data_IF_078498541396
#
_entry.id   IF_078498541396
#
_cell.length_a   1.000
_cell.length_b   1.000
_cell.length_c   1.000
_cell.angle_alpha   90.00
_cell.angle_beta   90.00
_cell.angle_gamma   90.00
#
_symmetry.space_group_name_H-M   'P 1'
#
loop_
_entity.id
_entity.type
_entity.pdbx_description
1 polymer ?
#
# COMPACT_ATOMS: atom_id res chain seq x y z
N UNK A 1 -2.29 -16.74 -4.51
CA UNK A 1 -3.30 -15.59 -6.23
C UNK A 1 -2.95 -14.50 -6.48
N UNK A 2 -2.57 -14.42 -7.53
CA UNK A 2 -2.02 -13.24 -7.97
C UNK A 2 -2.28 -11.79 -7.70
N UNK A 3 -1.14 -11.25 -7.95
CA UNK A 3 -1.44 -9.13 -7.67
C UNK A 3 -2.65 -8.89 -8.42
N UNK A 4 -3.24 -8.06 -8.12
CA UNK A 4 -4.37 -7.70 -8.86
C UNK A 4 -4.31 -5.92 -8.94
N UNK A 5 -4.14 -5.98 -10.34
CA UNK A 5 -4.81 -4.45 -11.05
C UNK A 5 -5.76 -4.06 -10.61
N UNK A 6 -5.62 -2.55 -10.16
CA UNK A 6 -6.69 -1.72 -9.81
C UNK A 6 -7.03 -0.24 -9.95
N UNK A 7 -8.08 0.15 -9.92
CA UNK A 7 -8.16 1.37 -11.00
C UNK A 7 -8.53 2.29 -9.66
N UNK A 8 -8.72 3.59 -9.97
CA UNK A 8 -9.04 4.78 -9.10
C UNK A 8 -10.46 4.67 -8.69
N UNK A 9 -11.46 4.08 -9.32
CA UNK A 9 -12.66 3.66 -8.81
C UNK A 9 -12.83 2.27 -7.63
N UNK A 10 -11.61 1.41 -7.76
CA UNK A 10 -12.24 0.46 -7.11
C UNK A 10 -10.89 0.61 -5.57
N UNK A 11 -9.87 1.47 -5.48
CA UNK A 11 -8.81 1.87 -4.58
C UNK A 11 -9.55 2.08 -3.34
N UNK A 12 -10.71 2.78 -2.92
CA UNK A 12 -11.07 3.04 -1.97
C UNK A 12 -11.90 1.37 -1.17
N UNK A 13 -12.78 0.96 -2.31
CA UNK A 13 -13.49 -0.44 -1.44
C UNK A 13 -12.42 -0.85 -0.85
N UNK A 14 -11.16 -1.25 -2.11
CA UNK A 14 -10.02 -2.02 -2.03
C UNK A 14 -9.45 -2.35 -0.27
N UNK A 15 -9.68 -0.75 0.02
CA UNK A 15 -8.77 -0.70 1.14
C UNK A 15 -10.31 -0.79 2.37
N UNK A 16 -11.08 -0.75 1.79
CA UNK A 16 -12.15 -0.79 2.79
C UNK A 16 -12.86 -2.21 2.98
N UNK A 17 -12.50 -2.77 2.28
CA UNK A 17 -13.48 -4.41 2.37
C UNK A 17 -12.07 -5.56 3.05
N UNK A 18 -10.69 -4.86 2.81
CA UNK A 18 -9.75 -5.87 3.40
C UNK A 18 -9.21 -5.38 4.55
N UNK A 19 -8.64 -6.02 5.87
CA UNK A 19 -8.16 -5.70 6.83
C UNK A 19 -6.26 -4.96 6.82
N UNK A 20 -5.97 -5.83 5.55
CA UNK A 20 -4.44 -5.65 4.83
C UNK A 20 -4.28 -5.44 3.38
N UNK A 21 -4.35 -4.31 3.28
CA UNK A 21 -3.93 -4.17 1.43
C UNK A 21 -2.46 -3.83 1.45
N UNK A 22 -1.01 -3.69 0.29
CA UNK A 22 -0.44 -3.34 0.42
C UNK A 22 -0.54 -2.90 -1.24
N UNK A 23 -0.20 -1.84 -1.57
CA UNK A 23 -0.43 -1.59 -3.22
C UNK A 23 1.26 -1.05 -3.51
N UNK A 24 1.39 -1.53 -4.67
CA UNK A 24 2.57 -0.67 -5.49
C UNK A 24 2.08 -0.56 -6.78
N UNK A 25 2.54 1.11 -6.45
CA UNK A 25 2.44 2.44 -7.32
C UNK A 25 3.70 2.41 -8.58
N UNK A 26 3.54 1.45 -9.64
CA UNK A 26 3.86 1.13 -10.64
C UNK A 26 3.88 1.94 -11.52
N UNK A 27 4.61 2.19 -12.91
CA UNK A 27 4.80 1.97 -14.17
C UNK A 27 5.18 1.00 -15.45
N UNK A 28 4.96 1.06 -16.54
CA UNK A 28 5.46 0.00 -17.16
C UNK A 28 6.89 -0.01 -17.88
N UNK A 29 7.53 1.97 -18.06
CA UNK A 29 8.85 1.98 -18.28
C UNK A 29 9.54 2.45 -16.92
N UNK A 30 9.16 1.98 -16.21
CA UNK A 30 10.03 2.28 -14.84
C UNK A 30 10.95 0.98 -14.63
N UNK A 31 12.22 0.70 -14.61
CA UNK A 31 13.21 -0.25 -14.52
C UNK A 31 12.99 -0.58 -13.19
N UNK A 32 13.26 0.27 -12.24
CA UNK A 32 12.74 -0.25 -10.00
C UNK A 32 11.73 -0.74 -10.46
N UNK A 33 10.64 -0.52 -11.23
CA UNK A 33 9.26 -1.06 -10.66
C UNK A 33 9.35 -2.64 -11.26
N UNK A 34 9.84 -2.54 -12.55
CA UNK A 34 10.05 -3.92 -13.29
C UNK A 34 10.79 -4.98 -12.23
N UNK A 35 11.87 -4.58 -11.68
CA UNK A 35 12.50 -4.92 -10.85
C UNK A 35 12.20 -5.81 -9.64
N UNK A 36 10.96 -5.21 -9.13
CA UNK A 36 10.25 -4.84 -8.04
C UNK A 36 9.00 -6.12 -7.79
N UNK A 37 8.75 -6.00 -9.17
CA UNK A 37 7.55 -6.94 -9.21
C UNK A 37 7.48 -8.56 -9.04
N UNK A 38 8.91 -9.12 -9.16
CA UNK A 38 8.67 -10.25 -9.30
C UNK A 38 8.89 -10.61 -7.69
N UNK A 39 9.73 -9.34 -7.18
CA UNK A 39 9.89 -9.76 -5.40
C UNK A 39 8.25 -9.40 -5.30
N UNK A 40 7.45 -8.66 -5.40
CA UNK A 40 6.23 -8.31 -4.91
C UNK A 40 5.01 -9.70 -5.17
N UNK A 41 4.82 -9.83 -6.40
CA UNK A 41 4.43 -10.83 -6.62
C UNK A 41 4.51 -12.41 -5.88
N UNK A 42 5.59 -12.77 -5.67
CA UNK A 42 6.56 -14.17 -4.74
C UNK A 42 5.70 -13.70 -3.37
N UNK A 43 5.64 -12.34 -2.69
CA UNK A 43 5.12 -11.98 -1.75
C UNK A 43 3.79 -12.48 -1.61
N UNK A 44 2.81 -12.26 -2.41
CA UNK A 44 1.48 -12.23 -2.73
C UNK A 44 1.04 -13.48 -2.65
N UNK A 45 1.69 -14.66 -3.50
CA UNK A 45 2.07 -16.19 -3.20
C UNK A 45 1.85 -16.70 -1.56
N UNK A 46 2.42 -15.93 -0.85
CA UNK A 46 2.69 -16.15 0.48
C UNK A 46 1.61 -15.83 2.04
N UNK A 47 1.72 -14.99 1.36
CA UNK A 47 0.13 -14.34 2.19
C UNK A 47 -1.15 -13.67 1.67
N UNK A 48 -1.48 -14.87 2.02
CA UNK A 48 -3.24 -14.87 1.28
C UNK A 48 -3.78 -14.40 2.03
N UNK A 49 -3.51 -14.06 3.31
CA UNK A 49 -4.55 -12.66 3.93
C UNK A 49 -4.09 -11.43 3.75
N UNK A 50 -3.25 -11.19 3.10
CA UNK A 50 -3.12 -9.69 2.21
C UNK A 50 -3.60 -9.59 0.98
N UNK A 51 -4.12 -8.21 0.55
CA UNK A 51 -4.49 -8.03 -0.82
C UNK A 51 -2.99 -7.51 -1.22
N UNK A 52 -2.52 -7.70 -2.52
CA UNK A 52 -1.53 -7.21 -3.07
C UNK A 52 -2.04 -6.43 -4.16
N UNK A 53 -2.54 -5.10 -4.20
CA UNK A 53 -2.92 -4.50 -5.19
C UNK A 53 -1.49 -3.85 -6.03
N UNK A 54 -2.04 -3.52 -7.08
CA UNK A 54 -0.98 -2.60 -8.16
C UNK A 54 -1.88 -1.86 -8.69
N UNK A 55 -1.01 -0.39 -8.57
CA UNK A 55 -1.57 0.76 -9.55
C UNK A 55 -1.08 1.10 -10.42
N UNK A 56 -1.49 1.04 -12.28
CA UNK A 56 -0.17 2.15 -12.64
C UNK A 56 -0.56 3.53 -12.70
N UNK A 57 0.60 4.16 -12.50
CA UNK A 57 0.41 5.88 -11.95
C UNK A 57 0.53 6.13 -13.88
N UNK A 58 0.10 5.66 -14.99
CA UNK A 58 -0.23 6.25 -15.80
C UNK A 58 -1.15 6.14 -16.47
N UNK A 59 -2.04 5.22 -16.09
CA UNK A 59 -3.58 4.90 -16.53
C UNK A 59 -4.25 5.97 -15.27
N UNK A 60 -3.61 5.85 -14.14
CA UNK A 60 -4.48 6.72 -12.94
C UNK A 60 -4.50 7.73 -12.24
N UNK A 61 -3.56 8.63 -13.51
CA UNK A 61 -2.92 9.99 -12.70
C UNK A 61 -3.67 10.93 -11.79
N UNK A 62 -4.98 10.55 -11.67
CA UNK A 62 -5.43 11.30 -10.58
C UNK A 62 -5.43 10.83 -9.01
N UNK A 63 -5.49 9.42 -9.51
CA UNK A 63 -5.16 8.94 -8.01
C UNK A 63 -3.83 8.96 -7.71
N UNK A 64 -3.03 8.43 -8.28
CA UNK A 64 -0.90 8.63 -8.09
C UNK A 64 -1.20 10.00 -7.26
N UNK A 65 -1.81 11.24 -8.03
CA UNK A 65 -1.77 12.47 -7.48
C UNK A 65 -2.24 12.60 -6.01
N UNK A 66 -3.60 12.11 -5.74
CA UNK A 66 -4.36 12.36 -4.77
C UNK A 66 -3.76 11.46 -4.15
N UNK A 67 -2.84 10.01 -4.01
CA UNK A 67 -1.85 9.34 -3.01
C UNK A 67 -0.79 10.05 -2.95
N UNK A 68 -0.26 11.62 -3.63
CA UNK A 68 0.70 12.09 -3.34
C UNK A 68 2.26 11.58 -4.27
N UNK A 69 1.53 10.31 -4.94
CA UNK A 69 3.28 9.40 -5.28
C UNK A 69 3.78 10.93 -6.19
N UNK A 70 5.01 10.98 -6.03
CA UNK A 70 6.45 11.55 -6.69
C UNK A 70 7.46 10.67 -7.17
N UNK A 71 7.44 9.47 -6.62
CA UNK A 71 8.43 8.53 -7.05
C UNK A 71 8.00 7.35 -7.57
N UNK A 72 8.19 6.32 -7.93
CA UNK A 72 8.01 4.69 -8.08
C UNK A 72 9.00 3.69 -8.52
N UNK A 73 8.92 2.81 -7.85
CA UNK A 73 7.88 2.31 -7.26
C UNK A 73 7.62 3.20 -6.00
N UNK A 74 6.81 3.21 -5.50
CA UNK A 74 5.88 3.35 -4.06
C UNK A 74 5.39 2.51 -3.88
N UNK A 75 5.69 1.75 -2.62
CA UNK A 75 4.72 0.67 -1.78
C UNK A 75 4.10 1.54 -0.84
N UNK A 76 2.67 1.49 -0.09
CA UNK A 76 1.95 1.72 0.26
C UNK A 76 1.38 0.36 1.26
N UNK A 77 1.11 0.71 2.58
CA UNK A 77 0.47 -0.42 3.34
C UNK A 77 -0.90 0.42 3.92
N UNK A 78 -2.16 -0.28 4.44
CA UNK A 78 -3.27 -0.05 5.09
C UNK A 78 -3.22 -1.14 5.79
N UNK A 79 -3.79 -1.07 7.05
CA UNK A 79 -3.93 -2.05 8.22
C UNK A 79 -5.46 -1.32 8.43
N UNK A 80 -6.50 -2.15 8.79
CA UNK A 80 -7.85 -1.41 9.00
C UNK A 80 -8.27 0.14 8.59
N UNK A 81 -7.96 0.34 7.12
CA UNK A 81 -8.09 1.36 6.34
C UNK A 81 -7.35 2.59 6.71
N UNK A 82 -6.48 2.43 7.66
CA UNK A 82 -5.40 3.45 8.20
C UNK A 82 -3.79 2.79 7.11
N UNK A 83 -3.23 4.20 6.44
CA UNK A 83 -2.26 4.07 6.35
C UNK A 83 -1.39 3.92 7.00
N UNK A 84 -0.55 2.97 7.10
CA UNK A 84 0.44 2.68 8.52
C UNK A 84 1.87 2.51 7.33
N UNK A 85 1.91 2.57 6.49
CA UNK A 85 3.43 2.58 5.20
C UNK A 85 3.58 2.89 4.11
N UNK A 86 3.95 4.20 4.14
CA UNK A 86 4.35 4.79 2.68
C UNK A 86 5.98 5.54 2.45
N UNK A 87 6.45 4.37 1.59
CA UNK A 87 8.14 4.77 1.18
C UNK A 87 8.33 4.15 -0.11
N UNK A 88 8.81 5.11 -1.23
CA UNK A 88 9.17 5.24 -2.31
C UNK A 88 10.61 4.05 -2.37
N UNK A 89 10.69 3.88 -3.48
CA UNK A 89 11.59 2.43 -4.06
C UNK A 89 11.34 1.44 -4.27
N UNK A 90 11.96 0.50 -4.92
CA UNK A 90 11.95 -0.83 -4.38
C UNK A 90 12.75 -1.67 -3.28
N UNK A 91 11.77 -2.65 -2.75
CA UNK A 91 12.42 -3.35 -2.01
C UNK A 91 12.90 -5.08 -1.89
N UNK A 92 13.82 -5.28 -1.45
CA UNK A 92 14.25 -6.55 -1.41
C UNK A 92 13.11 -7.90 -1.05
N UNK A 93 12.91 -9.08 -1.52
CA UNK A 93 12.26 -10.12 -0.81
C UNK A 93 12.54 -9.57 0.97
N UNK A 94 13.44 -10.12 1.66
CA UNK A 94 13.72 -9.60 3.27
C UNK A 94 13.02 -8.22 4.07
N UNK A 95 13.05 -7.23 2.77
CA UNK A 95 13.12 -5.86 3.79
C UNK A 95 11.02 -5.95 3.24
N UNK A 96 10.32 -6.59 2.01
CA UNK A 96 9.31 -6.45 1.68
C UNK A 96 8.57 -7.25 2.82
N UNK A 97 9.45 -8.51 3.64
CA UNK A 97 8.46 -9.45 4.27
C UNK A 97 8.93 -8.50 5.73
N UNK A 98 10.05 -7.81 6.36
CA UNK A 98 10.02 -7.28 7.58
C UNK A 98 8.70 -6.02 7.38
N UNK A 99 8.70 -5.82 6.29
CA UNK A 99 7.14 -4.65 6.44
C UNK A 99 6.19 -5.39 6.51
N UNK A 100 5.89 -6.11 5.58
CA UNK A 100 4.46 -7.11 5.92
C UNK A 100 4.36 -7.63 7.62
N UNK A 101 5.41 -8.34 7.69
CA UNK A 101 4.90 -9.02 9.15
C UNK A 101 4.74 -7.51 10.28
N UNK A 102 5.74 -6.36 9.64
CA UNK A 102 5.34 -4.91 10.92
C UNK A 102 4.04 -4.86 10.57
N UNK A 103 3.56 -4.63 9.57
CA UNK A 103 2.07 -4.17 9.95
C UNK A 103 1.06 -5.24 10.11
N UNK A 104 1.14 -6.71 9.91
CA UNK A 104 0.61 -7.27 10.82
C UNK A 104 0.81 -7.23 12.39
N UNK A 105 1.52 -7.07 12.35
CA UNK A 105 1.85 -6.89 13.91
C UNK A 105 2.01 -5.51 14.80
N UNK A 106 0.68 -4.47 14.19
CA UNK A 106 0.48 -3.26 14.46
C UNK A 106 -0.75 -3.59 15.99
N UNK A 107 -0.64 -2.71 16.75
CA UNK A 107 -1.45 -2.53 17.50
C UNK A 107 -2.43 -1.74 16.97
N UNK A 108 -3.53 -2.63 16.49
CA UNK A 108 -4.72 -1.42 16.17
C UNK A 108 -5.61 -0.67 17.02
N UNK A 109 -5.73 -0.92 18.37
CA UNK A 109 -6.60 -0.57 19.13
C UNK A 109 -5.79 0.53 19.71
N UNK A 110 -3.66 0.72 19.85
CA UNK A 110 -2.96 2.17 19.95
C UNK A 110 -3.22 2.96 18.83
N UNK A 111 -3.31 2.17 17.63
CA UNK A 111 -3.31 3.31 16.18
C UNK A 111 -4.52 3.79 16.03
N UNK A 112 -5.24 2.97 16.07
CA UNK A 112 -6.57 3.67 16.18
C UNK A 112 -7.00 5.01 17.31
N UNK A 113 -6.65 4.69 18.55
CA UNK A 113 -6.26 5.55 19.91
C UNK A 113 -5.64 6.86 18.85
N UNK A 114 -4.56 6.50 18.54
CA UNK A 114 -3.62 7.59 17.85
C UNK A 114 -4.18 8.81 16.83
N UNK A 115 -4.73 8.20 15.72
CA UNK A 115 -5.72 8.57 14.96
C UNK A 115 -6.82 9.39 15.30
N UNK A 116 -7.62 8.33 16.04
CA UNK A 116 -9.05 9.49 16.52
C UNK A 116 -8.42 10.91 17.24
N UNK A 117 -7.33 10.98 17.88
CA UNK A 117 -6.57 11.85 18.50
C UNK A 117 -5.80 12.86 17.77
N UNK A 118 -5.37 12.79 16.53
CA UNK A 118 -4.88 13.41 15.29
C UNK A 118 -6.06 14.05 14.92
N UNK A 119 -7.46 13.56 14.76
CA UNK A 119 -8.54 13.81 13.96
C UNK A 119 -9.21 14.91 14.70
N UNK A 120 -8.98 15.00 15.89
CA UNK A 120 -9.83 15.69 16.81
C UNK A 120 -8.95 16.91 16.92
N UNK A 121 -7.53 17.12 17.72
CA UNK A 121 -6.58 18.18 17.40
C UNK A 121 -6.91 18.91 15.88
N UNK A 122 -6.73 18.09 14.98
CA UNK A 122 -6.77 19.40 13.42
C UNK A 122 -8.65 19.44 13.35
N UNK A 123 -9.53 19.31 13.97
CA UNK A 123 -10.52 20.02 13.88
C UNK A 123 -10.87 21.21 14.79
N UNK A 124 -10.42 21.07 15.55
CA UNK A 124 -10.15 22.19 16.72
C UNK A 124 -9.06 23.63 16.13
N UNK A 125 -8.61 23.72 15.34
CA UNK A 125 -7.63 24.46 14.65
C UNK A 125 -8.20 25.42 13.18
#
# INVERSE_FOLDING_TARGET
MATVDITGEQFASTIEDNDIVLVDFWAAWCAPCRQFAPTYGAASEKHTDVVFAKVDTEAEQQLAAEAGITSIPTLMAFREKVLVFSQPGALNGPQLEQVIEAVKGLDMEEVHAHVAKARAEAQEN
#
